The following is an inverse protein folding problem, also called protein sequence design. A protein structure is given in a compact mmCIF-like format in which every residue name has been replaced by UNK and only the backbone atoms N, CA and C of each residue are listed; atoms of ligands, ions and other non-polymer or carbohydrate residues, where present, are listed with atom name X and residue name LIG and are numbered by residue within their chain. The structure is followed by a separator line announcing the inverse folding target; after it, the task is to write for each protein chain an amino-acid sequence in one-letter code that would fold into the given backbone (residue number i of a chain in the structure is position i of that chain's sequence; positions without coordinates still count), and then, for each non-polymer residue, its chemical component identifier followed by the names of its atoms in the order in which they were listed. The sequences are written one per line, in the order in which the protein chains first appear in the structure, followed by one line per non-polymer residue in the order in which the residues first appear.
data_IF_882827629959
#
_entry.id   IF_882827629959
#
_cell.length_a   1.000
_cell.length_b   1.000
_cell.length_c   1.000
_cell.angle_alpha   90.00
_cell.angle_beta   90.00
_cell.angle_gamma   90.00
#
_symmetry.space_group_name_H-M   'P 1'
#
loop_
_entity.id
_entity.type
_entity.pdbx_description
1 polymer ?
#
# COMPACT_ATOMS: atom_id res chain seq x y z
N UNK A 1 -14.08 -0.49 18.95
CA UNK A 1 -14.93 -0.43 18.25
C UNK A 1 -14.75 -1.21 17.01
N UNK A 2 -15.85 -2.00 15.75
CA UNK A 2 -15.44 -2.75 15.12
C UNK A 2 -14.87 -1.84 13.81
N UNK A 3 -14.84 -0.66 13.89
CA UNK A 3 -14.30 0.56 12.89
C UNK A 3 -12.74 0.58 12.70
N UNK A 4 -12.11 0.01 13.79
CA UNK A 4 -10.67 -0.10 13.93
C UNK A 4 -9.98 -1.52 12.99
N UNK A 5 -10.72 -2.42 12.68
CA UNK A 5 -10.61 -3.60 11.80
C UNK A 5 -10.56 -3.50 10.67
N UNK A 6 -11.34 -2.24 9.91
CA UNK A 6 -11.56 -1.85 8.18
C UNK A 6 -10.20 -1.15 8.41
N UNK A 7 -9.88 -0.08 9.16
CA UNK A 7 -8.94 1.12 9.14
C UNK A 7 -7.77 0.61 7.74
N UNK A 8 -7.09 -0.42 8.13
CA UNK A 8 -5.69 -0.59 7.73
C UNK A 8 -6.32 -1.40 5.82
N UNK A 9 -7.23 -1.76 5.73
CA UNK A 9 -7.58 -2.18 4.38
C UNK A 9 -8.56 -0.92 3.45
N UNK A 10 -9.13 -0.03 4.13
CA UNK A 10 -9.43 1.47 3.62
C UNK A 10 -8.30 2.51 3.46
N UNK A 11 -6.88 2.37 4.18
CA UNK A 11 -6.05 3.39 4.03
C UNK A 11 -5.12 2.58 3.01
N UNK A 12 -5.05 1.55 2.19
CA UNK A 12 -4.05 0.93 0.99
C UNK A 12 -3.75 2.27 0.14
N UNK A 13 -5.48 2.22 -0.56
CA UNK A 13 -5.78 3.48 -1.61
C UNK A 13 -4.72 4.84 -1.38
N UNK A 14 -5.36 5.40 -0.23
CA UNK A 14 -4.31 6.72 -0.25
C UNK A 14 -3.34 6.84 0.17
N UNK A 15 -2.56 5.25 0.65
CA UNK A 15 -1.23 5.15 0.68
C UNK A 15 -0.47 5.18 -0.05
N UNK A 16 -0.53 4.25 -1.14
CA UNK A 16 -0.35 3.95 -2.73
C UNK A 16 -0.45 5.48 -3.60
N UNK A 17 -1.44 6.28 -3.55
CA UNK A 17 -1.19 7.63 -4.27
C UNK A 17 -0.50 8.31 -3.80
N UNK A 18 0.01 8.67 -2.36
CA UNK A 18 0.88 8.84 -1.63
C UNK A 18 2.39 8.86 -2.10
N UNK A 19 2.31 7.33 -2.16
CA UNK A 19 3.70 6.59 -2.70
C UNK A 19 4.08 6.97 -4.66
N UNK A 20 2.96 7.36 -5.12
CA UNK A 20 3.20 7.60 -6.54
C UNK A 20 3.80 9.82 -6.45
N UNK A 21 3.70 10.08 -5.57
CA UNK A 21 4.31 11.57 -5.52
C UNK A 21 5.60 11.18 -5.74
N UNK A 22 6.50 12.27 -7.06
CA UNK A 22 8.43 11.53 -7.18
C UNK A 22 8.75 11.90 -6.47
N UNK A 23 8.82 11.90 -5.09
CA UNK A 23 9.13 12.49 -4.21
C UNK A 23 10.21 11.51 -3.13
N UNK A 24 11.58 11.28 -3.43
CA UNK A 24 12.16 10.17 -2.85
C UNK A 24 12.10 9.92 -1.06
N UNK A 25 12.27 11.50 -0.69
CA UNK A 25 12.19 11.74 0.61
C UNK A 25 10.77 11.34 1.29
N UNK A 26 9.83 11.42 0.52
CA UNK A 26 8.62 10.89 1.20
C UNK A 26 8.45 9.48 0.97
N UNK A 27 8.78 9.40 -0.34
CA UNK A 27 8.46 7.70 -0.44
C UNK A 27 9.32 6.93 0.84
N UNK A 28 10.57 7.12 0.84
CA UNK A 28 11.33 6.50 2.13
C UNK A 28 10.60 6.64 3.64
N UNK A 29 9.60 7.63 3.66
CA UNK A 29 9.12 7.44 5.17
C UNK A 29 8.01 6.89 5.15
N UNK A 30 7.14 6.75 4.03
CA UNK A 30 5.83 6.11 3.69
C UNK A 30 5.96 4.84 3.57
N UNK A 31 6.79 4.39 2.97
CA UNK A 31 6.62 2.99 3.04
C UNK A 31 7.35 2.51 3.96
N UNK A 32 8.04 2.63 4.76
CA UNK A 32 8.18 1.23 6.17
C UNK A 32 6.92 1.53 7.10
N UNK A 33 6.39 2.41 6.92
CA UNK A 33 4.90 2.84 7.53
C UNK A 33 4.15 1.89 7.05
N UNK A 34 3.51 2.15 5.88
CA UNK A 34 2.66 1.10 5.28
C UNK A 34 3.59 -0.38 4.95
N UNK A 35 4.28 -0.68 5.58
CA UNK A 35 4.62 -1.95 5.20
C UNK A 35 4.67 -2.50 6.86
N UNK A 36 4.60 -1.93 7.80
CA UNK A 36 4.81 -2.16 9.33
C UNK A 36 3.04 -2.36 9.72
N UNK A 37 1.90 -1.47 9.18
CA UNK A 37 0.53 -1.43 8.96
C UNK A 37 0.08 -2.70 8.36
N UNK A 38 0.87 -2.59 7.54
CA UNK A 38 0.14 -4.19 6.60
C UNK A 38 0.55 -5.78 7.56
N UNK A 39 2.24 -6.31 8.02
CA UNK A 39 2.67 -6.52 8.89
C UNK A 39 1.55 -6.76 10.30
N UNK A 40 1.33 -6.05 10.91
CA UNK A 40 0.45 -5.64 11.85
C UNK A 40 -0.64 -6.37 11.98
N UNK A 41 -1.61 -6.06 10.61
CA UNK A 41 -3.09 -5.86 10.55
C UNK A 41 -2.98 -7.50 9.72
N UNK A 42 -2.03 -8.17 8.77
CA UNK A 42 -1.76 -9.23 8.91
C UNK A 42 -1.45 -10.52 10.76
N UNK A 43 -0.78 -10.27 11.46
CA UNK A 43 -0.82 -11.00 12.91
C UNK A 43 -2.18 -10.55 12.99
N UNK A 44 -2.31 -9.43 12.95
CA UNK A 44 -3.72 -9.35 14.51
C UNK A 44 -5.23 -9.57 13.97
N UNK A 45 -5.67 -9.67 12.01
CA UNK A 45 -7.06 -10.38 11.95
C UNK A 45 -6.31 -11.39 10.79
N UNK A 46 -5.58 -11.93 10.91
CA UNK A 46 -5.17 -13.02 9.26
C UNK A 46 -5.83 -12.59 8.32
N UNK A 47 -6.29 -11.20 7.91
CA UNK A 47 -6.74 -10.68 6.36
C UNK A 47 -6.05 -10.50 5.65
N UNK A 48 -4.66 -10.90 5.85
CA UNK A 48 -4.29 -10.54 4.46
C UNK A 48 -4.13 -10.63 3.58
N UNK A 49 -4.84 -11.90 2.80
CA UNK A 49 -5.35 -11.89 1.79
C UNK A 49 -6.63 -10.67 1.45
N UNK A 50 -7.67 -10.37 2.20
CA UNK A 50 -8.01 -8.73 1.62
C UNK A 50 -7.34 -7.71 1.16
N UNK A 51 -6.69 -7.27 2.39
CA UNK A 51 -6.09 -6.42 2.11
C UNK A 51 -4.78 -6.38 1.02
N UNK A 52 -4.16 -7.60 0.54
CA UNK A 52 -3.72 -7.88 -0.36
C UNK A 52 -4.16 -7.76 -1.51
N UNK A 53 -5.15 -8.28 -1.95
CA UNK A 53 -5.74 -8.32 -3.31
C UNK A 53 -6.49 -7.02 -3.45
N UNK A 54 -7.14 -5.85 -2.90
CA UNK A 54 -7.07 -5.03 -2.32
C UNK A 54 -5.83 -3.96 -3.03
N UNK A 55 -4.77 -3.89 -2.78
CA UNK A 55 -3.21 -3.14 -2.89
C UNK A 55 -3.09 -4.17 -4.63
N UNK A 56 -3.54 -5.13 -4.50
CA UNK A 56 -3.12 -5.21 -6.17
C UNK A 56 -4.27 -4.86 -7.11
N UNK A 57 -5.90 -4.99 -6.94
CA UNK A 57 -6.23 -4.35 -7.71
C UNK A 57 -5.91 -2.80 -7.91
N UNK A 58 -5.79 -2.18 -6.88
CA UNK A 58 -5.47 -0.80 -6.82
C UNK A 58 -4.51 -0.15 -7.58
N UNK A 59 -3.37 -1.23 -7.87
CA UNK A 59 -2.09 -0.85 -8.20
C UNK A 59 -2.25 -1.48 -9.55
N UNK A 60 -3.14 -2.27 -10.28
CA UNK A 60 -3.40 -2.22 -11.58
C UNK A 60 -3.98 -1.35 -12.26
N UNK A 61 -5.18 -0.67 -11.42
CA UNK A 61 -5.82 0.05 -11.77
C UNK A 61 -4.74 1.42 -11.91
N UNK A 62 -3.76 1.94 -11.32
CA UNK A 62 -2.76 2.96 -10.96
C UNK A 62 -1.85 2.69 -12.25
N UNK A 63 -1.11 1.41 -12.88
CA UNK A 63 -0.37 0.92 -13.84
C UNK A 63 -0.91 1.38 -15.15
N UNK A 64 -2.79 0.69 -15.13
CA UNK A 64 -3.13 1.00 -16.12
C UNK A 64 -3.44 2.44 -16.55
N UNK A 65 -3.86 3.49 -15.52
CA UNK A 65 -3.88 5.02 -15.84
C UNK A 65 -2.95 5.42 -16.09
N UNK A 66 -1.18 5.32 -16.07
CA UNK A 66 -0.10 5.37 -16.67
C UNK A 66 0.60 6.51 -15.21
N UNK A 67 0.70 5.63 -14.16
CA UNK A 67 0.83 5.99 -12.93
C UNK A 67 1.59 5.07 -12.16
N UNK A 68 3.02 6.28 -12.22
CA UNK A 68 4.25 5.28 -11.60
C UNK A 68 5.30 5.22 -12.51
N UNK A 69 6.76 5.78 -11.64
CA UNK A 69 7.80 5.34 -12.30
C UNK A 69 8.66 4.13 -12.08
N UNK A 70 10.03 4.12 -12.83
CA UNK A 70 10.60 2.87 -12.11
C UNK A 70 10.86 2.50 -10.76
N UNK A 71 11.26 3.81 -10.53
CA UNK A 71 11.70 3.25 -8.61
C UNK A 71 10.05 3.00 -8.01
N UNK A 72 9.26 3.62 -8.46
CA UNK A 72 7.86 2.68 -7.82
C UNK A 72 7.67 1.25 -8.38
N UNK A 73 7.88 0.89 -9.31
CA UNK A 73 7.80 -0.30 -9.59
C UNK A 73 9.19 -1.79 -9.04
N UNK A 74 10.09 -0.80 -8.98
CA UNK A 74 11.15 -1.62 -8.08
C UNK A 74 10.92 -1.74 -6.67
N UNK A 75 10.47 -1.08 -6.08
CA UNK A 75 9.70 -1.02 -4.45
C UNK A 75 8.56 -1.96 -4.51
N UNK A 76 7.50 -2.81 -5.80
CA UNK A 76 6.87 -3.44 -5.57
C UNK A 76 7.25 -4.85 -5.92
N UNK A 77 8.71 -4.77 -6.69
CA UNK A 77 8.95 -5.89 -7.03
C UNK A 77 10.55 -6.42 -6.01
N UNK A 78 10.64 -5.32 -4.26
CA UNK A 78 10.80 -5.75 -3.77
C UNK A 78 10.01 -6.05 -2.37
N UNK A 79 8.85 -5.86 -2.51
CA UNK A 79 7.97 -6.00 -1.40
C UNK A 79 7.22 -7.39 -1.44
#
# INVERSE_FOLDING_TARGET
GEHKLNFIPAMIGPFLEVTLVPQPDLRNVMIPIFHDMMDWEQRRSGNFKQVEAKLIDKLDSLMSEGKGDETYRELFNSM
#
